data_IF_032642663646
#
_entry.id   IF_032642663646
#
_cell.length_a   1.000
_cell.length_b   1.000
_cell.length_c   1.000
_cell.angle_alpha   90.00
_cell.angle_beta   90.00
_cell.angle_gamma   90.00
#
_symmetry.space_group_name_H-M   'P 1'
#
loop_
_entity.id
_entity.type
_entity.pdbx_description
1 polymer ?
#
# COMPACT_ATOMS: atom_id res chain seq x y z
N UNK A 1 11.99 -13.20 -12.96
CA UNK A 1 12.08 -12.20 -13.80
C UNK A 1 12.58 -11.91 -15.22
N UNK A 2 11.95 -11.56 -16.05
CA UNK A 2 12.60 -11.64 -17.35
C UNK A 2 13.36 -9.57 -17.36
N UNK A 3 14.56 -9.75 -17.67
CA UNK A 3 14.94 -8.49 -18.33
C UNK A 3 15.11 -8.43 -19.83
N UNK A 4 14.99 -7.39 -20.36
CA UNK A 4 14.85 -6.90 -21.56
C UNK A 4 15.65 -5.73 -21.49
N UNK A 5 16.87 -5.53 -22.38
CA UNK A 5 17.66 -4.12 -23.13
C UNK A 5 16.57 -3.18 -23.19
N UNK A 6 17.33 -1.97 -23.25
CA UNK A 6 16.41 -0.55 -23.67
C UNK A 6 17.46 0.36 -24.06
N UNK A 7 16.87 1.27 -25.16
CA UNK A 7 17.68 2.50 -25.48
C UNK A 7 16.97 3.83 -23.94
N UNK A 8 18.51 4.37 -23.92
CA UNK A 8 18.34 5.59 -23.06
C UNK A 8 16.94 6.24 -23.85
N UNK A 9 15.81 6.28 -22.99
CA UNK A 9 14.90 7.54 -23.69
C UNK A 9 14.13 8.12 -22.65
N UNK A 10 14.04 9.65 -22.31
CA UNK A 10 13.71 10.74 -21.25
C UNK A 10 13.00 11.64 -22.40
N UNK A 11 11.33 11.78 -22.24
CA UNK A 11 10.66 12.74 -20.98
C UNK A 11 10.21 12.05 -19.88
N UNK A 12 10.98 12.06 -18.63
CA UNK A 12 10.41 11.96 -17.66
C UNK A 12 9.31 13.04 -17.28
N UNK A 13 8.41 12.63 -17.15
CA UNK A 13 7.44 13.11 -15.90
C UNK A 13 8.06 13.01 -14.74
N UNK A 14 9.05 13.49 -14.10
CA UNK A 14 9.54 13.58 -12.54
C UNK A 14 8.16 13.80 -11.50
N UNK A 15 8.28 12.81 -10.66
CA UNK A 15 7.39 13.21 -9.37
C UNK A 15 8.41 13.85 -8.62
N UNK A 16 8.19 14.87 -7.82
CA UNK A 16 9.80 15.29 -7.24
C UNK A 16 9.52 14.88 -5.47
N UNK A 17 8.10 14.59 -5.19
CA UNK A 17 7.84 13.68 -3.83
C UNK A 17 6.89 12.68 -3.96
N UNK A 18 7.27 11.97 -4.56
CA UNK A 18 5.73 10.71 -4.67
C UNK A 18 5.60 9.91 -3.46
N UNK A 19 3.85 9.84 -2.92
CA UNK A 19 3.86 9.49 -2.09
C UNK A 19 3.28 7.85 -1.90
N UNK A 20 3.59 7.34 -0.93
CA UNK A 20 3.38 5.88 -0.83
C UNK A 20 2.38 5.13 0.09
N UNK A 21 1.80 4.42 -0.14
CA UNK A 21 0.93 3.92 0.56
C UNK A 21 1.58 2.42 1.33
N UNK A 22 1.21 2.48 2.74
CA UNK A 22 1.50 0.86 3.31
C UNK A 22 0.50 0.29 4.00
N UNK A 23 0.33 -1.07 3.92
CA UNK A 23 -1.35 -1.76 4.48
C UNK A 23 0.03 -2.62 4.97
N UNK A 24 -0.21 -2.47 6.99
CA UNK A 24 0.28 -3.61 7.65
C UNK A 24 -1.16 -4.52 8.09
N UNK A 25 -0.57 -5.55 7.43
CA UNK A 25 -1.72 -6.33 7.75
C UNK A 25 -1.61 -7.61 9.40
N UNK A 26 -2.58 -7.75 10.13
CA UNK A 26 -2.46 -8.55 11.25
C UNK A 26 -3.87 -8.91 11.42
N UNK A 27 -3.85 -10.49 11.87
CA UNK A 27 -4.72 -11.87 11.77
C UNK A 27 -4.65 -12.45 13.65
N UNK A 28 -5.19 -11.19 14.78
CA UNK A 28 -5.19 -11.76 16.20
C UNK A 28 -5.60 -13.42 16.18
N UNK A 29 -6.50 -14.12 15.58
CA UNK A 29 -6.33 -15.57 15.29
C UNK A 29 -6.95 -16.27 14.28
N UNK A 30 -7.38 -17.43 13.78
CA UNK A 30 -7.43 -17.82 12.72
C UNK A 30 -8.96 -17.78 12.45
N UNK A 31 -9.69 -17.59 13.13
CA UNK A 31 -11.61 -17.37 13.27
C UNK A 31 -11.79 -16.17 13.22
N UNK A 32 -10.36 -15.21 13.26
CA UNK A 32 -10.86 -13.52 12.39
C UNK A 32 -10.29 -13.13 11.56
N UNK A 33 -10.91 -12.77 10.50
CA UNK A 33 -10.27 -11.78 9.53
C UNK A 33 -9.23 -10.99 9.43
N UNK A 34 -8.53 -10.63 8.68
CA UNK A 34 -7.58 -9.95 8.49
C UNK A 34 -7.97 -8.22 8.64
N UNK A 35 -7.06 -7.92 9.59
CA UNK A 35 -7.37 -6.80 9.89
C UNK A 35 -6.34 -5.38 9.06
N UNK A 36 -6.45 -4.25 8.49
CA UNK A 36 -5.82 -3.16 8.42
C UNK A 36 -5.64 -2.39 8.63
N UNK A 37 -3.90 -1.85 9.43
CA UNK A 37 -3.45 -0.12 9.22
C UNK A 37 -3.18 0.19 8.08
N UNK A 38 -3.54 1.15 7.55
CA UNK A 38 -3.22 1.82 6.40
C UNK A 38 -2.39 3.24 6.84
N UNK A 39 -1.71 3.57 6.12
CA UNK A 39 -0.84 4.74 5.93
C UNK A 39 -0.59 5.66 5.08
N UNK A 40 -0.40 6.28 4.64
CA UNK A 40 0.56 7.41 3.46
C UNK A 40 1.47 8.13 3.93
N UNK A 41 2.88 8.08 3.72
CA UNK A 41 3.58 8.25 3.85
C UNK A 41 4.01 9.21 2.04
N UNK A 42 4.47 10.84 2.88
CA UNK A 42 4.19 12.10 1.81
C UNK A 42 5.89 12.90 2.24
N UNK A 43 6.32 13.00 1.91
CA UNK A 43 7.69 13.60 1.55
C UNK A 43 8.91 13.21 1.44
N UNK A 44 8.68 11.84 1.27
CA UNK A 44 9.79 10.68 1.35
C UNK A 44 10.63 11.07 0.21
N UNK A 45 11.86 10.94 0.12
CA UNK A 45 13.02 11.23 -0.13
C UNK A 45 13.22 10.36 -1.59
N UNK A 46 12.70 8.65 -0.99
CA UNK A 46 12.94 7.51 -2.02
C UNK A 46 12.50 6.09 -1.28
N UNK A 47 12.51 5.43 -2.30
CA UNK A 47 12.24 3.93 -2.02
C UNK A 47 12.80 3.23 -0.67
N UNK A 48 13.66 3.96 -0.12
CA UNK A 48 14.69 3.36 0.82
C UNK A 48 14.39 3.60 2.11
N UNK A 49 13.79 5.09 2.23
CA UNK A 49 13.27 5.92 3.46
C UNK A 49 11.75 4.73 3.82
N UNK A 50 11.27 4.88 2.41
CA UNK A 50 9.68 3.99 3.51
C UNK A 50 9.97 2.57 3.45
N UNK A 51 11.04 2.02 2.88
CA UNK A 51 11.41 0.38 3.45
C UNK A 51 12.11 0.84 4.46
N UNK A 52 12.59 1.29 5.14
CA UNK A 52 13.17 1.70 6.36
C UNK A 52 12.24 1.75 7.41
N UNK A 53 11.63 2.94 6.99
CA UNK A 53 10.18 3.10 7.85
C UNK A 53 9.15 1.81 7.91
N UNK A 54 9.42 0.69 7.02
CA UNK A 54 8.76 -0.67 7.13
C UNK A 54 9.00 -1.06 8.20
N UNK A 55 10.39 -1.58 8.22
CA UNK A 55 11.13 -2.09 8.91
C UNK A 55 10.84 -1.80 10.51
N UNK A 56 11.30 -0.45 10.40
CA UNK A 56 10.50 -0.08 12.34
C UNK A 56 9.11 -0.41 12.28
N UNK A 57 8.12 0.09 11.47
CA UNK A 57 6.83 0.04 12.09
C UNK A 57 5.81 -1.10 12.52
N UNK A 58 6.89 -2.11 10.99
CA UNK A 58 6.20 -3.44 10.60
C UNK A 58 5.73 -4.42 12.02
N UNK A 59 6.57 -4.26 13.15
CA UNK A 59 6.69 -5.03 14.19
C UNK A 59 6.11 -6.77 13.84
N UNK A 60 6.89 -7.12 12.96
CA UNK A 60 6.54 -8.69 12.35
C UNK A 60 5.27 -9.00 11.60
N UNK A 61 4.60 -7.81 11.33
CA UNK A 61 3.30 -7.63 10.41
C UNK A 61 3.61 -8.13 9.06
N UNK A 62 2.88 -8.63 8.66
CA UNK A 62 2.56 -8.46 7.34
C UNK A 62 2.09 -7.31 6.68
N UNK A 63 2.83 -7.06 5.27
CA UNK A 63 2.47 -5.69 4.81
C UNK A 63 2.52 -5.61 3.44
N UNK A 64 2.35 -4.71 2.54
CA UNK A 64 2.27 -4.08 1.07
C UNK A 64 2.75 -3.06 1.14
N UNK A 65 3.32 -2.33 0.19
CA UNK A 65 4.09 -0.99 -0.19
C UNK A 65 3.59 -1.04 -1.74
N UNK A 66 3.01 0.41 -1.55
CA UNK A 66 2.15 1.16 -3.29
C UNK A 66 3.17 2.57 -2.78
N UNK A 67 2.67 2.66 -4.64
CA UNK A 67 3.53 4.28 -5.23
C UNK A 67 2.09 5.04 -5.67
N UNK A 68 1.76 5.99 -5.16
CA UNK A 68 0.53 6.52 -5.72
C UNK A 68 0.74 6.65 -7.26
N UNK A 69 -0.19 7.03 -7.95
CA UNK A 69 0.34 7.36 -9.54
C UNK A 69 -0.06 8.50 -9.91
N UNK A 70 -1.12 9.07 -8.90
CA UNK A 70 -0.69 11.05 -8.78
C UNK A 70 -1.04 11.03 -7.29
N UNK A 71 -0.65 12.23 -7.56
CA UNK A 71 -0.22 13.19 -5.87
C UNK A 71 -1.96 13.62 -5.75
N UNK A 72 -2.42 13.08 -4.94
CA UNK A 72 -3.41 13.51 -4.31
C UNK A 72 -3.17 14.32 -2.89
N UNK A 73 -4.15 15.56 -3.09
CA UNK A 73 -4.14 16.62 -2.02
C UNK A 73 -4.09 15.65 -0.81
N UNK A 74 -3.78 16.29 0.55
CA UNK A 74 -4.09 15.86 1.85
C UNK A 74 -5.99 16.34 2.32
N UNK A 75 -6.03 15.23 2.96
CA UNK A 75 -7.46 15.44 3.03
C UNK A 75 -8.00 14.98 4.22
N UNK A 76 -9.06 15.23 4.94
CA UNK A 76 -9.52 14.64 6.57
C UNK A 76 -9.67 13.33 5.93
N UNK A 77 -9.23 12.08 7.27
CA UNK A 77 -9.40 10.46 6.93
C UNK A 77 -10.46 10.35 6.67
N UNK A 78 -11.91 10.92 6.73
CA UNK A 78 -13.06 10.20 6.49
C UNK A 78 -13.11 10.39 4.68
N UNK A 79 -12.52 10.46 4.02
CA UNK A 79 -12.16 11.21 2.74
C UNK A 79 -11.20 10.22 1.85
N UNK A 80 -11.48 8.98 1.64
CA UNK A 80 -10.61 8.15 0.93
C UNK A 80 -9.86 8.81 -0.24
N UNK A 81 -8.85 8.60 0.18
CA UNK A 81 -7.66 8.60 -1.22
C UNK A 81 -8.15 7.62 -2.40
N UNK A 82 -8.16 8.31 -3.61
CA UNK A 82 -8.86 7.42 -4.83
C UNK A 82 -7.76 7.50 -6.12
N UNK A 83 -6.80 8.20 -5.85
CA UNK A 83 -5.75 7.67 -6.67
C UNK A 83 -5.55 6.40 -7.10
N UNK A 84 -4.70 6.30 -8.15
CA UNK A 84 -4.40 4.60 -9.04
C UNK A 84 -3.03 4.25 -8.12
N UNK A 85 -3.32 2.89 -7.24
CA UNK A 85 -1.66 2.43 -6.42
C UNK A 85 -0.98 1.34 -7.38
N UNK A 86 0.19 1.24 -7.70
CA UNK A 86 1.11 0.32 -8.02
C UNK A 86 1.92 -0.43 -7.18
N UNK A 87 1.47 -1.54 -6.95
CA UNK A 87 2.12 -2.40 -5.36
C UNK A 87 3.88 -2.63 -6.21
N UNK A 88 4.60 -1.91 -5.25
CA UNK A 88 5.74 -2.17 -5.08
C UNK A 88 6.99 -3.70 -4.37
N UNK A 89 5.85 -4.11 -3.19
CA UNK A 89 6.57 -5.04 -2.41
C UNK A 89 5.12 -5.56 -1.62
N UNK A 90 5.32 -7.13 -1.26
CA UNK A 90 4.44 -7.48 -0.22
C UNK A 90 3.20 -8.22 -1.47
N UNK A 91 1.96 -8.92 -0.20
CA UNK A 91 1.27 -9.42 -0.80
C UNK A 91 -0.26 -9.37 0.01
N UNK A 92 -1.28 -9.12 -0.06
CA UNK A 92 -2.69 -9.18 -0.06
C UNK A 92 -2.71 -10.50 0.30
N UNK A 93 -2.63 -10.80 1.85
CA UNK A 93 -3.36 -11.59 2.26
C UNK A 93 -4.36 -12.16 1.91
N UNK A 94 -5.76 -11.30 2.06
CA UNK A 94 -7.15 -11.88 1.38
C UNK A 94 -7.08 -11.81 -0.33
N UNK A 95 -6.45 -11.98 -0.87
CA UNK A 95 -5.92 -12.60 -2.62
C UNK A 95 -6.69 -14.00 -2.74
N UNK A 96 -7.63 -14.10 -3.06
CA UNK A 96 -8.02 -15.65 -3.15
C UNK A 96 -8.89 -15.97 -2.08
N UNK A 97 -8.95 -15.31 -1.16
CA UNK A 97 -10.15 -16.03 -0.25
C UNK A 97 -11.19 -15.53 -0.05
N UNK A 98 -12.57 -16.35 0.24
CA UNK A 98 -13.65 -15.90 0.17
C UNK A 98 -13.82 -14.84 1.47
N UNK A 99 -13.70 -13.78 1.23
CA UNK A 99 -14.53 -13.28 2.81
C UNK A 99 -16.02 -13.34 2.79
N UNK A 100 -16.25 -14.11 3.63
CA UNK A 100 -18.51 -14.06 4.77
C UNK A 100 -18.06 -12.31 5.07
N UNK A 101 -18.61 -11.33 4.22
CA UNK A 101 -19.39 -10.39 4.68
C UNK A 101 -20.53 -10.99 5.35
N UNK A 102 -20.72 -10.53 6.81
CA UNK A 102 -21.77 -10.81 7.71
C UNK A 102 -22.93 -9.94 7.29
N UNK A 103 -23.84 -11.20 7.06
CA UNK A 103 -25.06 -10.75 6.02
C UNK A 103 -25.90 -9.84 7.36
N UNK A 104 -26.32 -8.84 7.02
CA UNK A 104 -27.17 -7.89 8.15
C UNK A 104 -28.64 -9.11 8.01
N UNK A 105 -29.15 -9.51 9.60
CA UNK A 105 -30.25 -9.62 9.81
C UNK A 105 -30.77 -9.00 10.05
N UNK A 106 -31.58 -8.49 9.01
CA UNK A 106 -33.10 -7.27 9.21
C UNK A 106 -33.93 -8.00 10.50
N UNK A 107 -33.73 -7.19 11.40
CA UNK A 107 -34.81 -7.10 12.47
C UNK A 107 -35.83 -6.43 11.93
#
# INVERSE_FOLDING_TARGET
MRATETVHAEPRDSIDSPAYRVNFWQRPSPEHGWNLDAYVLTDVEDITEVLQWVDEHAAGRRFEVFVEMNEEPERSFQSPRMTGLIRMLGSNPNAGETVEIVRLQKM
#
